data_IF_063368332577
#
_entry.id   IF_063368332577
#
_cell.length_a   1.000
_cell.length_b   1.000
_cell.length_c   1.000
_cell.angle_alpha   90.00
_cell.angle_beta   90.00
_cell.angle_gamma   90.00
#
_symmetry.space_group_name_H-M   'P 1'
#
loop_
_entity.id
_entity.type
_entity.pdbx_description
1 polymer ?
#
# COMPACT_ATOMS: atom_id res chain seq x y z
N UNK A 1 -14.84 -7.49 14.25
CA UNK A 1 -13.13 -7.31 14.06
C UNK A 1 -12.78 -7.27 12.87
N UNK A 2 -12.04 -6.40 12.42
CA UNK A 2 -11.83 -6.05 10.83
C UNK A 2 -10.39 -6.98 10.44
N UNK A 3 -10.21 -7.47 9.80
CA UNK A 3 -8.62 -7.69 8.97
C UNK A 3 -8.07 -6.98 7.73
N UNK A 4 -6.95 -6.76 8.98
CA UNK A 4 -6.80 -5.08 7.95
C UNK A 4 -4.87 -5.66 7.29
N UNK A 5 -4.68 -5.82 6.37
CA UNK A 5 -3.34 -6.22 5.47
C UNK A 5 -2.46 -4.86 5.33
N UNK A 6 -1.47 -4.67 5.56
CA UNK A 6 -1.07 -3.22 5.34
C UNK A 6 0.25 -3.42 4.35
N UNK A 7 1.21 -3.51 3.33
CA UNK A 7 1.98 -3.41 2.92
C UNK A 7 2.69 -1.97 2.35
N UNK A 8 4.09 -2.31 2.59
CA UNK A 8 4.91 -0.92 1.85
C UNK A 8 6.31 -1.21 2.25
N UNK A 9 7.01 -0.39 2.19
CA UNK A 9 8.68 -0.72 2.41
C UNK A 9 9.35 -0.81 4.01
N UNK A 10 8.73 -1.85 4.70
CA UNK A 10 8.72 -1.72 6.52
C UNK A 10 9.45 -2.71 6.73
N UNK A 11 10.44 -2.42 7.59
CA UNK A 11 11.70 -3.86 8.22
C UNK A 11 12.75 -3.41 7.77
N UNK A 12 13.15 -2.40 6.74
CA UNK A 12 14.53 -1.88 6.59
C UNK A 12 14.90 -0.64 6.92
N UNK A 13 14.47 -0.64 8.44
CA UNK A 13 15.48 0.66 8.91
C UNK A 13 15.18 1.49 8.13
N UNK A 14 14.08 2.22 7.53
CA UNK A 14 13.78 3.28 6.93
C UNK A 14 12.90 4.39 8.11
N UNK A 15 13.57 5.31 8.51
CA UNK A 15 12.89 6.17 9.58
C UNK A 15 11.71 6.83 9.08
N UNK A 16 11.70 7.01 7.62
CA UNK A 16 10.55 7.53 6.93
C UNK A 16 9.24 6.63 6.37
N UNK A 17 9.41 5.47 6.35
CA UNK A 17 8.62 4.96 5.79
C UNK A 17 7.95 4.18 7.62
N UNK A 18 8.67 3.74 8.45
CA UNK A 18 8.73 3.57 9.83
C UNK A 18 7.97 4.65 10.35
N UNK A 19 7.78 5.71 10.56
CA UNK A 19 6.74 7.00 10.78
C UNK A 19 5.72 6.73 10.22
N UNK A 20 5.72 6.77 8.74
CA UNK A 20 4.21 6.50 7.90
C UNK A 20 3.43 5.20 8.97
N UNK A 21 4.07 3.69 8.71
CA UNK A 21 3.66 2.75 9.51
C UNK A 21 2.99 3.38 10.73
N UNK A 22 3.49 3.83 11.78
CA UNK A 22 3.41 4.03 13.00
C UNK A 22 2.04 5.57 12.65
N UNK A 23 1.76 6.39 12.02
CA UNK A 23 1.01 6.85 12.00
C UNK A 23 -0.33 6.39 11.21
N UNK A 24 0.14 5.60 10.23
CA UNK A 24 -1.54 4.55 9.61
C UNK A 24 -2.15 3.95 10.64
N UNK A 25 -0.74 2.92 11.55
CA UNK A 25 -1.28 2.02 12.79
C UNK A 25 -2.21 2.69 14.23
N UNK A 26 -1.69 4.33 14.47
CA UNK A 26 -2.34 4.99 15.25
C UNK A 26 -3.58 5.42 14.73
N UNK A 27 -3.67 5.72 13.62
CA UNK A 27 -4.95 6.23 13.15
C UNK A 27 -6.34 5.05 13.08
N UNK A 28 -5.53 3.45 12.43
CA UNK A 28 -6.41 2.35 12.13
C UNK A 28 -7.05 2.39 13.69
N UNK A 29 -6.05 2.04 14.52
CA UNK A 29 -6.34 1.87 16.34
C UNK A 29 -7.50 3.01 16.66
N UNK A 30 -7.12 4.28 16.43
CA UNK A 30 -8.42 4.93 16.67
C UNK A 30 -9.63 5.21 16.14
N UNK A 31 -9.78 4.70 14.94
CA UNK A 31 -10.93 4.04 14.37
C UNK A 31 -11.97 3.12 14.64
N UNK A 32 -10.90 1.74 14.74
CA UNK A 32 -11.21 0.17 15.18
C UNK A 32 -10.34 -0.45 16.21
N UNK A 33 -10.16 0.05 17.17
CA UNK A 33 -9.49 -0.57 18.23
C UNK A 33 -8.94 -1.92 18.48
N UNK A 34 -9.90 -2.77 17.69
CA UNK A 34 -9.99 -4.13 17.84
C UNK A 34 -9.41 -4.84 16.52
N UNK A 35 -9.16 -4.39 15.65
CA UNK A 35 -8.82 -4.35 14.60
C UNK A 35 -7.58 -5.18 14.09
N UNK A 36 -7.78 -6.61 13.70
CA UNK A 36 -6.74 -7.51 13.51
C UNK A 36 -5.57 -6.74 12.41
N UNK A 37 -4.58 -6.33 12.67
CA UNK A 37 -3.54 -5.67 11.76
C UNK A 37 -2.52 -6.44 11.53
N UNK A 38 -2.32 -6.85 10.12
CA UNK A 38 -0.77 -7.72 9.97
C UNK A 38 -0.09 -6.97 8.76
N UNK A 39 0.77 -6.33 9.15
CA UNK A 39 2.16 -6.10 8.23
C UNK A 39 3.17 -6.82 7.72
N UNK A 40 3.15 -6.53 6.43
CA UNK A 40 4.29 -6.97 5.61
C UNK A 40 5.67 -6.35 5.56
N UNK A 41 6.31 -7.26 5.77
CA UNK A 41 7.47 -6.95 6.46
C UNK A 41 8.71 -7.80 5.83
N UNK A 42 10.19 -6.74 5.47
CA UNK A 42 11.55 -7.38 5.57
C UNK A 42 12.23 -8.14 7.13
N UNK A 43 11.57 -7.61 7.62
CA UNK A 43 11.93 -8.41 9.05
C UNK A 43 10.90 -7.87 9.78
N UNK A 44 9.77 -9.33 9.83
CA UNK A 44 8.54 -9.19 10.49
C UNK A 44 8.97 -9.20 12.56
N UNK A 45 10.41 -9.84 12.57
CA UNK A 45 10.52 -9.58 14.14
C UNK A 45 10.31 -8.48 14.33
N UNK A 46 11.25 -7.85 14.39
CA UNK A 46 11.60 -5.93 14.83
C UNK A 46 10.27 -5.29 14.63
N UNK A 47 9.30 -5.17 13.29
CA UNK A 47 8.03 -5.17 13.08
C UNK A 47 7.21 -5.13 14.13
N UNK A 48 7.34 -6.82 14.57
CA UNK A 48 6.30 -6.85 15.70
C UNK A 48 6.61 -6.19 16.76
N UNK A 49 8.02 -6.15 17.74
CA UNK A 49 8.15 -6.03 18.83
C UNK A 49 8.21 -4.26 18.57
N UNK A 50 8.32 -3.61 17.71
CA UNK A 50 8.01 -2.17 17.21
C UNK A 50 6.87 -1.77 17.29
N UNK A 51 5.89 -2.48 16.38
CA UNK A 51 4.47 -1.78 16.44
C UNK A 51 3.79 -2.72 17.11
N UNK A 52 3.84 -3.52 18.06
CA UNK A 52 2.62 -4.61 18.70
C UNK A 52 1.75 -5.00 17.79
N UNK A 53 1.95 -5.41 16.35
CA UNK A 53 0.94 -6.51 15.57
C UNK A 53 1.46 -7.29 14.94
N UNK A 54 0.71 -8.29 14.56
CA UNK A 54 1.09 -9.19 13.53
C UNK A 54 1.92 -8.31 12.40
N UNK A 55 3.13 -9.66 11.97
CA UNK A 55 3.71 -9.45 10.62
C UNK A 55 4.21 -10.52 9.66
N UNK A 56 4.34 -10.81 8.63
CA UNK A 56 4.71 -11.45 8.11
C UNK A 56 6.01 -11.75 7.03
N UNK A 57 6.72 -11.72 6.74
CA UNK A 57 7.79 -11.86 5.78
C UNK A 57 7.35 -12.04 4.20
N UNK A 58 8.10 -10.54 3.36
CA UNK A 58 7.27 -10.02 2.24
C UNK A 58 7.84 -11.30 0.96
N UNK A 59 8.23 -12.34 1.20
CA UNK A 59 8.60 -13.44 0.59
C UNK A 59 7.97 -14.86 0.94
N UNK A 60 7.35 -14.64 1.84
CA UNK A 60 6.26 -15.92 2.58
C UNK A 60 5.05 -15.70 1.62
N UNK A 61 4.59 -16.33 0.62
CA UNK A 61 4.17 -16.25 -0.90
C UNK A 61 2.45 -17.08 -0.25
N UNK A 62 2.65 -18.08 0.64
CA UNK A 62 1.37 -18.88 0.95
C UNK A 62 0.74 -18.42 1.54
N UNK A 63 1.61 -17.59 2.83
CA UNK A 63 1.42 -16.47 4.13
C UNK A 63 0.56 -15.42 3.62
N UNK A 64 1.11 -14.50 2.22
CA UNK A 64 0.63 -13.52 2.10
C UNK A 64 -0.27 -13.96 1.14
N UNK A 65 -0.87 -14.71 0.74
CA UNK A 65 -1.60 -15.28 0.00
C UNK A 65 -2.98 -15.46 0.47
N UNK A 66 -2.82 -16.36 1.61
CA UNK A 66 -3.97 -16.51 2.68
C UNK A 66 -4.44 -15.43 3.25
N UNK A 67 -3.21 -14.75 3.66
CA UNK A 67 -3.36 -13.29 5.03
C UNK A 67 -4.61 -11.98 4.04
N UNK A 68 -3.94 -12.05 2.75
CA UNK A 68 -4.51 -11.09 1.77
C UNK A 68 -6.15 -11.87 1.05
N UNK A 69 -6.10 -13.12 1.27
CA UNK A 69 -7.77 -13.87 0.92
C UNK A 69 -8.75 -13.74 2.35
N UNK A 70 -8.03 -13.55 3.17
CA UNK A 70 -8.53 -12.99 4.73
C UNK A 70 -9.26 -11.67 4.86
N UNK A 71 -8.20 -10.64 4.88
CA UNK A 71 -8.28 -9.40 4.48
C UNK A 71 -9.70 -8.93 4.23
N UNK A 72 -10.40 -8.20 5.21
CA UNK A 72 -11.57 -7.24 4.62
C UNK A 72 -10.82 -5.70 3.93
N UNK A 73 -9.88 -5.03 4.57
CA UNK A 73 -9.03 -4.50 4.00
C UNK A 73 -7.60 -4.70 3.73
N UNK A 74 -6.94 -4.30 2.57
CA UNK A 74 -6.03 -4.42 2.15
C UNK A 74 -4.65 -2.85 2.07
N UNK A 75 -4.03 -2.54 2.32
CA UNK A 75 -3.57 -1.13 2.48
C UNK A 75 -2.37 -1.11 1.72
N UNK A 76 -2.53 -0.24 0.77
CA UNK A 76 -0.89 -0.02 0.32
C UNK A 76 -0.27 1.17 0.55
N UNK A 77 0.50 1.10 1.79
CA UNK A 77 0.80 2.43 2.45
C UNK A 77 1.87 2.89 2.26
N UNK A 78 2.39 4.15 2.31
CA UNK A 78 2.75 5.37 2.31
C UNK A 78 4.59 5.38 1.58
N UNK A 79 4.95 6.17 1.71
CA UNK A 79 6.61 6.42 0.29
C UNK A 79 6.02 6.30 -0.87
N UNK A 80 7.28 6.20 -1.89
CA UNK A 80 7.56 6.02 -3.08
C UNK A 80 7.76 4.67 -3.15
N UNK A 81 6.82 3.76 -3.83
CA UNK A 81 6.42 2.19 -3.73
C UNK A 81 6.29 2.05 -5.25
N UNK A 82 5.34 2.74 -5.72
CA UNK A 82 5.28 3.06 -7.37
C UNK A 82 6.07 4.03 -8.29
N UNK A 83 7.22 3.25 -8.38
CA UNK A 83 8.30 3.89 -9.16
C UNK A 83 8.82 3.07 -9.61
N UNK A 84 9.75 3.32 -11.00
CA UNK A 84 10.91 2.24 -11.42
C UNK A 84 11.87 2.55 -11.52
N UNK A 85 12.67 3.92 -11.04
CA UNK A 85 13.53 4.82 -11.25
C UNK A 85 14.59 3.53 -10.39
N UNK A 86 14.41 3.12 -9.02
CA UNK A 86 14.97 2.62 -8.18
C UNK A 86 14.83 0.94 -8.56
N UNK A 87 14.07 0.19 -8.86
CA UNK A 87 13.87 -1.15 -9.37
C UNK A 87 12.47 -1.71 -9.89
N UNK A 88 12.54 -2.12 -11.07
CA UNK A 88 11.20 -2.48 -11.80
C UNK A 88 10.78 -3.72 -10.79
N UNK A 89 11.48 -4.74 -10.30
CA UNK A 89 11.15 -5.67 -9.67
C UNK A 89 10.06 -5.31 -8.45
N UNK A 90 10.67 -4.11 -7.80
CA UNK A 90 10.07 -3.52 -6.43
C UNK A 90 8.75 -3.18 -6.72
N UNK A 91 8.28 -2.18 -7.98
CA UNK A 91 7.02 -2.08 -8.43
C UNK A 91 6.32 -3.10 -8.62
N UNK A 92 6.41 -4.16 -9.73
CA UNK A 92 5.97 -5.41 -9.71
C UNK A 92 5.59 -6.00 -8.52
N UNK A 93 6.43 -6.21 -7.50
CA UNK A 93 6.37 -6.88 -6.22
C UNK A 93 4.79 -6.00 -5.49
N UNK A 94 4.51 -4.76 -5.47
CA UNK A 94 3.57 -4.00 -5.16
C UNK A 94 2.61 -3.75 -5.33
N UNK A 95 2.99 -4.05 -7.00
CA UNK A 95 1.44 -4.03 -8.42
C UNK A 95 0.89 -5.31 -7.69
N UNK A 96 1.93 -6.71 -7.44
CA UNK A 96 1.14 -8.16 -7.33
C UNK A 96 0.66 -8.11 -6.37
N UNK A 97 0.36 -7.70 -4.76
CA UNK A 97 -0.08 -7.62 -3.97
C UNK A 97 -1.47 -7.14 -4.01
N UNK A 98 -1.76 -5.43 -4.74
CA UNK A 98 -2.78 -5.07 -5.31
C UNK A 98 -3.45 -5.80 -5.82
N UNK A 99 -3.01 -6.18 -7.24
CA UNK A 99 -3.67 -7.57 -8.10
C UNK A 99 -3.82 -8.39 -7.32
N UNK A 100 -3.76 -9.60 -6.81
CA UNK A 100 -3.99 -10.51 -6.03
C UNK A 100 -4.98 -10.01 -4.71
N UNK A 101 -4.93 -9.01 -4.24
CA UNK A 101 -5.83 -8.48 -3.07
C UNK A 101 -7.60 -8.15 -3.80
N UNK A 102 -7.21 -7.82 -5.01
CA UNK A 102 -8.81 -7.55 -5.99
C UNK A 102 -8.99 -8.64 -6.70
N UNK A 103 -7.90 -9.41 -6.93
CA UNK A 103 -8.55 -11.24 -7.46
C UNK A 103 -9.35 -11.91 -6.34
N UNK A 104 -8.96 -11.65 -5.34
CA UNK A 104 -9.87 -12.46 -4.16
C UNK A 104 -11.17 -11.41 -3.42
N UNK A 105 -11.23 -10.29 -4.38
CA UNK A 105 -12.43 -9.17 -4.26
C UNK A 105 -12.16 -8.88 -2.71
N UNK A 106 -10.94 -8.29 -2.50
CA UNK A 106 -10.80 -7.53 -1.12
C UNK A 106 -10.93 -6.26 -1.93
N UNK A 107 -11.35 -5.38 -0.61
CA UNK A 107 -11.10 -3.61 -0.81
C UNK A 107 -9.52 -3.26 -0.82
N UNK A 108 -9.19 -2.62 -1.28
CA UNK A 108 -7.63 -2.30 -1.39
C UNK A 108 -7.75 -0.14 -1.44
N UNK A 109 -6.92 -0.06 -0.47
CA UNK A 109 -6.43 1.49 -0.47
C UNK A 109 -5.29 2.00 -0.82
N UNK A 110 -5.16 2.71 -1.72
CA UNK A 110 -3.45 3.38 -1.48
C UNK A 110 -3.37 4.36 -0.21
N UNK A 111 -2.85 4.59 0.31
CA UNK A 111 -2.87 5.09 1.37
C UNK A 111 -1.68 6.27 1.51
N UNK A 112 -1.59 7.38 0.91
CA UNK A 112 -0.27 8.72 0.44
C UNK A 112 0.55 8.10 0.18
N UNK A 113 0.30 7.56 -1.46
CA UNK A 113 1.48 6.74 -2.19
C UNK A 113 1.73 7.67 -3.14
N UNK A 114 3.59 7.86 -2.84
CA UNK A 114 4.30 8.72 -3.93
C UNK A 114 4.31 7.45 -5.17
N UNK A 115 4.13 8.48 -6.20
CA UNK A 115 3.62 7.53 -7.29
C UNK A 115 4.76 8.26 -8.24
N UNK A 116 5.98 7.44 -8.85
CA UNK A 116 6.21 7.80 -10.29
C UNK A 116 8.05 8.51 -10.28
N UNK A 117 8.73 8.80 -10.88
CA UNK A 117 8.44 8.33 -12.16
C UNK A 117 8.46 7.21 -12.04
N UNK A 118 7.51 6.97 -13.43
CA UNK A 118 7.41 5.23 -14.23
C UNK A 118 8.01 5.41 -15.63
N UNK A 119 8.89 5.41 -16.00
CA UNK A 119 9.72 5.29 -17.35
C UNK A 119 9.34 4.56 -18.09
N UNK A 120 9.15 3.07 -17.99
CA UNK A 120 9.00 2.07 -18.60
C UNK A 120 7.39 2.04 -18.98
N UNK A 121 6.99 1.67 -20.58
CA UNK A 121 5.75 1.94 -21.09
C UNK A 121 4.95 0.32 -20.45
N UNK A 122 5.73 -1.03 -20.26
CA UNK A 122 4.66 -1.45 -19.84
C UNK A 122 4.65 -1.94 -18.19
N UNK A 123 5.87 -1.00 -17.26
CA UNK A 123 5.34 -0.69 -16.52
C UNK A 123 4.21 0.68 -16.16
N UNK A 124 4.17 1.39 -16.96
CA UNK A 124 2.83 2.35 -16.88
C UNK A 124 1.96 1.79 -16.91
N UNK A 125 1.89 0.58 -17.99
CA UNK A 125 0.34 -0.25 -18.45
C UNK A 125 -0.06 -1.06 -17.19
N UNK A 126 0.51 -1.65 -16.75
CA UNK A 126 0.59 -2.45 -15.32
C UNK A 126 -0.06 -1.35 -14.26
N UNK A 127 0.48 -0.53 -14.02
CA UNK A 127 0.06 0.62 -12.92
C UNK A 127 -1.19 0.93 -13.00
N UNK A 128 -1.24 1.08 -14.15
CA UNK A 128 -2.67 1.79 -14.58
C UNK A 128 -3.89 0.78 -14.21
N UNK A 129 -3.37 -0.67 -15.11
CA UNK A 129 -4.49 -1.91 -14.89
C UNK A 129 -4.69 -1.84 -13.82
N UNK A 130 -3.62 -2.06 -12.69
CA UNK A 130 -3.69 -2.51 -11.37
C UNK A 130 -4.39 -1.64 -10.01
N UNK A 131 -3.38 -0.01 -10.36
CA UNK A 131 -4.04 1.01 -9.64
C UNK A 131 -5.84 1.34 -9.90
N UNK A 132 -6.25 1.62 -10.84
CA UNK A 132 -7.30 1.44 -11.42
C UNK A 132 -8.44 0.45 -10.88
N UNK A 133 -7.93 -0.35 -10.33
CA UNK A 133 -9.03 -1.46 -9.80
C UNK A 133 -9.42 -1.14 -8.03
N UNK A 134 -8.21 -0.09 -7.49
CA UNK A 134 -8.62 0.01 -6.16
C UNK A 134 -9.82 0.85 -5.90
N UNK A 135 -9.89 0.59 -4.80
CA UNK A 135 -11.30 1.33 -3.78
C UNK A 135 -11.17 2.79 -3.49
N UNK A 136 -10.39 2.98 -2.94
CA UNK A 136 -9.71 3.99 -2.63
C UNK A 136 -8.10 4.56 -2.86
N UNK A 137 -7.81 5.71 -3.48
CA UNK A 137 -6.36 6.12 -3.74
C UNK A 137 -6.12 7.70 -3.00
N UNK A 138 -5.38 7.90 -1.74
CA UNK A 138 -4.89 8.87 -1.85
C UNK A 138 -3.14 9.39 -1.99
N UNK A 139 -3.32 10.36 -2.76
CA UNK A 139 -1.67 9.94 -2.78
C UNK A 139 -1.05 11.51 -2.20
N UNK A 140 0.40 11.44 -1.95
CA UNK A 140 1.05 12.29 -0.98
C UNK A 140 1.62 13.58 -1.47
N UNK A 141 1.47 14.00 -2.96
CA UNK A 141 1.72 14.94 -3.39
C UNK A 141 1.10 15.56 -4.89
N UNK A 142 1.16 16.37 -5.43
CA UNK A 142 0.76 16.86 -6.58
C UNK A 142 1.07 16.38 -7.80
N UNK A 143 2.45 16.03 -7.74
CA UNK A 143 3.13 15.44 -9.00
C UNK A 143 2.58 13.64 -8.83
N UNK A 144 2.72 13.16 -7.97
CA UNK A 144 2.21 11.83 -7.96
C UNK A 144 0.44 11.90 -8.26
N UNK A 145 -0.40 13.29 -8.18
CA UNK A 145 -1.86 12.79 -8.88
C UNK A 145 -1.80 12.94 -9.87
N UNK A 146 -1.06 14.17 -11.08
CA UNK A 146 -0.46 14.27 -12.19
C UNK A 146 0.04 13.15 -12.64
N UNK A 147 0.94 12.84 -12.02
CA UNK A 147 1.52 11.52 -12.84
C UNK A 147 0.25 9.84 -12.84
N UNK A 148 -0.91 9.77 -11.84
CA UNK A 148 -1.45 8.96 -12.19
C UNK A 148 -2.57 9.59 -13.31
N UNK A 149 -2.86 11.11 -13.45
CA UNK A 149 -3.72 11.70 -14.57
C UNK A 149 -2.91 11.21 -15.98
N UNK A 150 -1.83 11.50 -15.84
CA UNK A 150 -0.82 11.27 -17.15
C UNK A 150 -1.16 9.63 -17.92
N UNK A 151 -1.12 8.68 -16.49
CA UNK A 151 -1.29 7.06 -16.83
C UNK A 151 -2.75 7.13 -17.04
N UNK A 152 -3.56 7.75 -17.60
CA UNK A 152 -4.80 7.33 -17.37
C UNK A 152 -6.20 6.64 -16.10
N UNK A 153 -5.23 6.65 -14.88
CA UNK A 153 -6.16 6.57 -13.67
C UNK A 153 -6.95 6.76 -13.60
N UNK A 154 -8.44 6.69 -13.64
CA UNK A 154 -9.54 7.29 -13.14
C UNK A 154 -9.49 6.97 -11.87
N UNK A 155 -9.26 8.25 -11.18
CA UNK A 155 -9.34 8.75 -9.81
C UNK A 155 -11.02 7.85 -9.62
N UNK A 156 -11.39 7.49 -8.55
CA UNK A 156 -12.82 6.68 -8.15
C UNK A 156 -12.61 8.61 -7.29
N UNK A 157 -14.17 9.00 -7.69
CA UNK A 157 -14.88 9.91 -7.25
C UNK A 157 -15.01 10.56 -6.05
N UNK A 158 -13.74 11.00 -5.32
CA UNK A 158 -13.81 11.51 -4.08
C UNK A 158 -13.51 13.00 -4.00
N UNK A 159 -14.70 13.31 -3.55
CA UNK A 159 -14.36 14.94 -2.97
C UNK A 159 -13.36 15.20 -2.37
N UNK A 160 -12.29 15.94 -3.23
CA UNK A 160 -10.66 16.62 -2.36
C UNK A 160 -11.74 17.54 -1.09
N UNK A 161 -11.27 16.55 0.10
CA UNK A 161 -11.47 17.66 1.22
C UNK A 161 -10.15 18.49 1.01
N UNK A 162 -9.46 19.57 0.62
CA UNK A 162 -8.82 20.21 1.13
C UNK A 162 -8.39 20.22 2.37
N UNK A 163 -7.33 19.33 3.06
CA UNK A 163 -6.59 19.36 4.19
C UNK A 163 -6.23 20.84 4.14
N UNK A 164 -6.89 21.59 4.78
CA UNK A 164 -6.41 23.10 4.79
C UNK A 164 -4.88 22.71 6.21
N UNK A 165 -4.15 22.86 5.80
CA UNK A 165 -3.12 23.21 6.94
C UNK A 165 -3.26 24.53 7.90
#
# INVERSE_FOLDING_TARGET
>A
MSKIVISGYYGFNNAGDEALLTAILASLRAIEPKADITVISGNPGNTIVKHQVKSLYRFAAVRLLRAIGEADLVISGGGSLLQDVTSKRSLIYYLSIIAVAKWKGRKVMLFAQGIGPIRNRLMRLLTRLVVSKADVITVRDRDSAEELARMGVRLPKWRSRRIRC
#
